data_IF_309285218954
#
_entry.id   IF_309285218954
#
_cell.length_a   1.000
_cell.length_b   1.000
_cell.length_c   1.000
_cell.angle_alpha   90.00
_cell.angle_beta   90.00
_cell.angle_gamma   90.00
#
_symmetry.space_group_name_H-M   'P 1'
#
loop_
_entity.id
_entity.type
_entity.pdbx_description
1 polymer ?
#
# COMPACT_ATOMS: atom_id res chain seq x y z
N UNK A 1 -20.97 6.89 -8.80
CA UNK A 1 -19.44 7.39 -8.92
C UNK A 1 -18.22 7.55 -7.44
N UNK A 2 -17.76 6.96 -7.50
CA UNK A 2 -17.61 6.74 -6.57
C UNK A 2 -16.30 8.25 -6.31
N UNK A 3 -16.17 8.45 -4.67
CA UNK A 3 -16.31 10.10 -4.21
C UNK A 3 -14.28 10.08 -5.15
N UNK A 4 -13.86 9.52 -5.20
CA UNK A 4 -12.49 9.43 -5.03
C UNK A 4 -11.75 10.19 -6.77
N UNK A 5 -12.88 9.37 -8.13
CA UNK A 5 -12.52 9.78 -9.27
C UNK A 5 -12.68 11.29 -9.77
N UNK A 6 -14.14 11.84 -8.74
CA UNK A 6 -14.32 13.56 -8.63
C UNK A 6 -12.49 14.38 -8.25
N UNK A 7 -12.14 13.55 -7.16
CA UNK A 7 -10.73 14.31 -7.13
C UNK A 7 -9.76 14.19 -8.14
N UNK A 8 -9.60 13.15 -8.98
CA UNK A 8 -8.47 13.22 -10.26
C UNK A 8 -9.15 14.20 -10.98
N UNK A 9 -10.33 14.52 -11.34
CA UNK A 9 -10.76 15.51 -12.55
C UNK A 9 -9.80 16.86 -12.95
N UNK A 10 -9.37 17.57 -12.15
CA UNK A 10 -8.60 18.70 -12.08
C UNK A 10 -7.17 18.14 -12.98
N UNK A 11 -6.57 16.94 -12.74
CA UNK A 11 -5.29 16.24 -13.59
C UNK A 11 -5.74 15.95 -15.41
N UNK A 12 -6.91 16.13 -15.22
CA UNK A 12 -7.04 15.84 -16.86
C UNK A 12 -7.05 17.38 -17.57
N UNK A 13 -7.10 18.15 -17.08
CA UNK A 13 -6.96 19.64 -17.19
C UNK A 13 -5.23 19.66 -17.78
N UNK A 14 -4.77 19.78 -18.94
CA UNK A 14 -3.52 20.19 -19.56
C UNK A 14 -2.61 21.34 -18.32
N UNK A 15 -3.42 22.63 -17.99
CA UNK A 15 -3.31 23.43 -17.94
C UNK A 15 -2.75 23.40 -16.36
N UNK A 16 -4.12 22.45 -15.58
CA UNK A 16 -4.18 22.14 -14.30
C UNK A 16 -2.24 21.57 -13.66
N UNK A 17 -2.12 20.26 -14.98
CA UNK A 17 -1.06 19.38 -14.85
C UNK A 17 0.21 19.63 -14.81
N UNK A 18 0.53 20.60 -15.97
CA UNK A 18 1.51 21.40 -15.90
C UNK A 18 1.95 22.02 -14.91
N UNK A 19 1.03 23.10 -14.55
CA UNK A 19 1.22 23.61 -13.02
C UNK A 19 1.68 22.75 -11.83
N UNK A 20 1.11 22.16 -11.57
CA UNK A 20 1.04 21.15 -11.02
C UNK A 20 2.65 20.51 -10.88
N UNK A 21 2.64 19.58 -12.02
CA UNK A 21 4.51 19.19 -12.41
C UNK A 21 4.98 19.34 -12.01
N UNK A 22 4.93 21.14 -12.57
CA UNK A 22 6.24 22.61 -12.27
C UNK A 22 6.60 22.29 -11.38
N UNK A 23 5.27 22.45 -10.18
CA UNK A 23 5.69 22.62 -8.79
C UNK A 23 6.22 21.82 -7.90
N UNK A 24 5.65 20.07 -8.16
CA UNK A 24 6.85 19.13 -8.03
C UNK A 24 8.27 19.26 -8.24
N UNK A 25 8.64 19.30 -9.45
CA UNK A 25 10.17 19.79 -9.92
C UNK A 25 10.47 20.74 -9.01
N UNK A 26 10.10 21.67 -8.94
CA UNK A 26 10.59 22.54 -8.35
C UNK A 26 11.10 22.02 -6.90
N UNK A 27 10.03 22.11 -6.40
CA UNK A 27 10.36 21.31 -4.61
C UNK A 27 11.09 20.41 -4.60
N UNK A 28 11.43 19.33 -5.28
CA UNK A 28 12.69 18.46 -5.48
C UNK A 28 14.13 18.84 -6.28
N UNK A 29 14.12 20.47 -6.79
CA UNK A 29 15.37 20.56 -7.34
C UNK A 29 15.49 20.15 -8.88
N UNK A 30 14.49 19.57 -9.61
CA UNK A 30 14.50 19.16 -10.77
C UNK A 30 14.76 19.61 -11.49
N UNK A 31 16.21 19.82 -12.62
CA UNK A 31 16.41 21.25 -13.57
C UNK A 31 15.53 21.07 -14.88
N UNK A 32 14.70 22.69 -15.05
CA UNK A 32 14.13 22.60 -16.15
C UNK A 32 13.05 22.42 -15.99
N UNK A 33 12.02 22.86 -14.70
CA UNK A 33 10.80 21.96 -14.11
C UNK A 33 9.51 22.42 -15.09
N UNK A 34 9.76 23.64 -15.71
CA UNK A 34 8.62 23.88 -16.94
C UNK A 34 9.13 23.00 -17.88
N UNK A 35 9.76 23.33 -18.33
CA UNK A 35 10.15 22.16 -20.20
C UNK A 35 10.32 20.93 -19.64
N UNK A 36 10.10 19.89 -18.41
CA UNK A 36 9.96 19.00 -17.97
C UNK A 36 8.76 18.83 -18.09
N UNK A 37 7.47 19.30 -17.25
CA UNK A 37 6.64 19.53 -16.69
C UNK A 37 5.52 18.97 -18.19
N UNK A 38 6.11 20.17 -19.48
CA UNK A 38 5.74 20.17 -20.44
C UNK A 38 5.53 18.58 -21.18
N UNK A 39 6.71 18.40 -20.84
CA UNK A 39 7.09 17.27 -22.22
C UNK A 39 6.40 16.18 -21.41
N UNK A 40 6.19 15.96 -20.13
CA UNK A 40 5.57 14.63 -19.26
C UNK A 40 3.99 14.88 -18.78
N UNK A 41 3.10 16.18 -19.10
CA UNK A 41 2.41 16.57 -19.10
C UNK A 41 1.06 15.48 -19.27
N UNK A 42 1.28 15.12 -20.52
CA UNK A 42 0.17 14.23 -21.48
C UNK A 42 0.24 12.69 -21.30
N UNK A 43 1.54 12.40 -21.15
CA UNK A 43 1.81 10.86 -20.75
C UNK A 43 1.45 10.86 -19.08
N UNK A 44 1.43 11.91 -17.93
CA UNK A 44 1.07 11.54 -16.70
C UNK A 44 -0.89 11.61 -16.81
N UNK A 45 -1.12 12.30 -17.62
CA UNK A 45 -2.98 12.28 -18.19
C UNK A 45 -3.27 10.99 -18.62
N UNK A 46 -2.34 10.57 -19.51
CA UNK A 46 -3.30 9.14 -20.14
C UNK A 46 -2.86 7.67 -19.08
N UNK A 47 -1.73 7.96 -17.94
CA UNK A 47 -1.21 7.13 -17.49
C UNK A 47 -2.62 7.16 -16.13
N UNK A 48 -3.12 8.50 -15.76
CA UNK A 48 -4.23 8.38 -14.52
C UNK A 48 -5.83 7.86 -15.68
N UNK A 49 -5.88 8.38 -16.93
CA UNK A 49 -7.28 8.06 -17.28
C UNK A 49 -7.05 6.42 -17.63
N UNK A 50 -5.84 5.78 -18.27
CA UNK A 50 -5.82 4.48 -18.39
C UNK A 50 -5.95 3.26 -16.92
N UNK A 51 -5.30 4.06 -15.73
CA UNK A 51 -5.99 3.53 -14.31
C UNK A 51 -7.30 3.88 -14.20
N UNK A 52 -7.30 4.95 -14.07
CA UNK A 52 -9.34 5.20 -14.07
C UNK A 52 -10.05 3.99 -15.23
N UNK A 53 -9.71 3.98 -16.11
CA UNK A 53 -10.53 2.81 -17.02
C UNK A 53 -10.04 1.85 -16.29
N UNK A 54 -9.03 1.13 -16.38
CA UNK A 54 -8.84 0.16 -16.17
C UNK A 54 -9.65 -0.51 -14.22
N UNK A 55 -9.55 -0.09 -13.24
CA UNK A 55 -10.30 0.24 -12.04
C UNK A 55 -11.62 0.13 -12.50
N UNK A 56 -12.16 0.95 -12.96
CA UNK A 56 -13.75 1.09 -13.23
C UNK A 56 -14.37 -0.05 -14.32
N UNK A 57 -13.54 -0.78 -15.12
CA UNK A 57 -14.03 -1.46 -15.93
C UNK A 57 -14.00 -2.76 -14.75
N UNK A 58 -12.69 -3.17 -13.95
CA UNK A 58 -12.50 -3.95 -12.93
C UNK A 58 -13.74 -4.15 -11.91
N UNK A 59 -14.63 -2.81 -12.05
CA UNK A 59 -15.24 -3.20 -11.02
C UNK A 59 -16.67 -4.23 -11.46
N UNK A 60 -16.59 -3.37 -12.99
CA UNK A 60 -17.87 -4.51 -13.79
C UNK A 60 -17.47 -6.09 -14.44
N UNK A 61 -16.16 -6.43 -13.67
CA UNK A 61 -15.52 -7.30 -14.22
C UNK A 61 -16.20 -8.62 -13.49
N UNK A 62 -16.64 -9.86 -13.73
CA UNK A 62 -16.58 -11.08 -13.26
C UNK A 62 -14.79 -11.27 -12.22
N UNK A 63 -14.90 -12.23 -11.45
CA UNK A 63 -13.79 -12.10 -10.41
C UNK A 63 -12.74 -12.53 -11.43
N UNK A 64 -12.57 -13.71 -12.04
CA UNK A 64 -12.28 -14.27 -13.57
C UNK A 64 -10.57 -13.23 -13.34
N UNK A 65 -11.73 -12.04 -14.27
CA UNK A 65 -10.74 -10.89 -14.57
C UNK A 65 -10.45 -9.85 -13.55
N UNK A 66 -11.01 -9.92 -12.56
CA UNK A 66 -10.91 -8.15 -11.63
C UNK A 66 -9.32 -8.02 -11.57
N UNK A 67 -8.94 -9.13 -11.02
CA UNK A 67 -7.59 -8.97 -10.08
C UNK A 67 -6.60 -8.96 -11.73
N UNK A 68 -6.76 -8.84 -12.34
CA UNK A 68 -5.90 -8.78 -13.89
C UNK A 68 -6.38 -6.90 -14.33
N UNK A 69 -7.44 -6.78 -14.12
CA UNK A 69 -7.76 -5.33 -14.45
C UNK A 69 -7.83 -4.41 -13.07
N UNK A 70 -7.39 -5.28 -11.73
CA UNK A 70 -7.01 -4.08 -10.83
C UNK A 70 -5.63 -3.82 -10.86
N UNK A 71 -4.77 -4.70 -11.23
CA UNK A 71 -3.25 -4.93 -11.35
C UNK A 71 -3.08 -3.96 -12.28
N UNK A 72 -3.47 -4.24 -13.43
CA UNK A 72 -2.89 -3.00 -14.51
C UNK A 72 -3.11 -1.62 -14.74
N UNK A 73 -4.48 -1.29 -13.54
CA UNK A 73 -4.67 -0.22 -13.49
C UNK A 73 -4.44 0.68 -11.87
N UNK A 74 -3.30 -0.47 -11.03
CA UNK A 74 -2.60 0.05 -10.34
C UNK A 74 -1.61 0.65 -10.61
N UNK A 75 -0.89 -0.56 -11.84
CA UNK A 75 0.44 -0.01 -12.55
C UNK A 75 -0.09 1.11 -12.95
N UNK A 76 -0.90 1.71 -14.37
CA UNK A 76 -0.95 2.93 -14.74
C UNK A 76 -0.91 3.94 -13.90
N UNK A 77 -1.80 3.86 -12.95
CA UNK A 77 -1.71 4.85 -11.64
C UNK A 77 -0.26 5.04 -10.94
N UNK A 78 0.48 4.22 -10.51
CA UNK A 78 1.75 4.34 -10.09
C UNK A 78 2.29 4.56 -10.98
N UNK A 79 2.75 4.78 -12.25
CA UNK A 79 3.21 5.33 -13.74
C UNK A 79 2.89 7.00 -13.78
N UNK A 80 1.82 7.19 -13.42
CA UNK A 80 1.27 8.98 -13.56
C UNK A 80 2.17 9.21 -12.00
N UNK A 81 1.93 8.50 -10.80
CA UNK A 81 2.72 8.94 -9.49
C UNK A 81 4.30 9.21 -9.50
N UNK A 82 4.71 8.23 -10.56
CA UNK A 82 6.19 8.29 -10.59
C UNK A 82 6.67 9.56 -11.59
N UNK A 83 5.80 9.91 -12.12
CA UNK A 83 6.11 10.98 -13.01
C UNK A 83 6.13 12.35 -12.52
N UNK A 84 5.52 12.03 -11.03
CA UNK A 84 5.77 13.60 -10.46
C UNK A 84 7.27 14.03 -9.91
N UNK A 85 7.92 12.65 -9.19
CA UNK A 85 8.95 12.75 -9.03
C UNK A 85 10.54 12.31 -10.15
N UNK A 86 9.81 11.62 -10.85
CA UNK A 86 10.47 11.45 -12.25
C UNK A 86 10.28 11.51 -13.51
N UNK A 87 10.79 13.04 -13.84
CA UNK A 87 10.11 13.24 -15.40
C UNK A 87 10.50 12.26 -16.50
N UNK A 88 11.98 11.84 -16.47
CA UNK A 88 12.72 10.74 -17.25
C UNK A 88 11.89 9.26 -17.23
N UNK A 89 10.85 9.11 -16.34
CA UNK A 89 10.92 7.63 -16.15
C UNK A 89 9.60 7.30 -17.41
N UNK A 90 9.56 6.17 -18.35
CA UNK A 90 11.02 5.23 -18.28
C UNK A 90 12.18 5.76 -18.93
N UNK A 91 13.51 5.86 -17.61
CA UNK A 91 14.60 6.05 -17.97
C UNK A 91 15.40 4.83 -18.93
N UNK A 92 15.16 4.05 -18.81
CA UNK A 92 15.71 2.50 -19.37
C UNK A 92 14.89 1.11 -19.43
N UNK A 93 15.10 0.44 -19.91
CA UNK A 93 14.26 -1.03 -20.40
C UNK A 93 14.37 -1.83 -18.72
N UNK A 94 15.09 -1.80 -17.62
CA UNK A 94 15.25 -1.91 -16.53
C UNK A 94 13.91 -1.96 -15.64
N UNK A 95 13.29 -0.74 -15.90
CA UNK A 95 11.95 -0.39 -15.01
C UNK A 95 10.74 -0.51 -15.85
N UNK A 96 10.72 -1.48 -16.89
CA UNK A 96 9.76 -1.54 -17.63
C UNK A 96 9.05 -2.92 -17.05
N UNK A 97 10.28 -3.83 -16.35
CA UNK A 97 9.71 -5.03 -15.80
C UNK A 97 8.65 -4.84 -14.15
N UNK A 98 8.25 -5.93 -13.38
CA UNK A 98 7.22 -5.58 -12.98
C UNK A 98 7.96 -4.86 -11.16
N UNK A 99 9.50 -5.76 -11.55
CA UNK A 99 9.80 -5.57 -10.40
C UNK A 99 10.04 -6.26 -8.99
N UNK A 100 9.25 -7.62 -9.55
CA UNK A 100 8.52 -8.67 -8.67
C UNK A 100 8.12 -9.99 -9.43
N UNK A 101 8.77 -10.87 -8.98
CA UNK A 101 8.38 -12.28 -9.37
C UNK A 101 7.49 -13.42 -8.68
N UNK A 102 6.70 -14.29 -9.01
CA UNK A 102 6.23 -15.48 -8.40
C UNK A 102 6.78 -16.63 -8.93
N UNK A 103 6.24 -17.25 -8.30
CA UNK A 103 6.91 -18.77 -8.93
C UNK A 103 6.38 -19.23 -10.30
N UNK A 104 7.01 -19.39 -11.60
CA UNK A 104 6.65 -19.74 -12.22
C UNK A 104 5.24 -20.56 -12.85
N UNK A 105 5.91 -22.21 -11.99
CA UNK A 105 5.21 -23.00 -12.04
C UNK A 105 4.11 -23.74 -10.88
N UNK A 106 3.61 -23.71 -10.47
CA UNK A 106 3.05 -23.98 -9.09
C UNK A 106 2.95 -25.13 -8.38
N UNK A 107 3.34 -25.87 -7.36
CA UNK A 107 3.63 -27.16 -7.02
C UNK A 107 2.32 -27.56 -6.55
N UNK A 108 2.37 -28.85 -6.77
CA UNK A 108 0.90 -29.76 -6.27
C UNK A 108 0.34 -29.12 -4.94
N UNK A 109 -0.58 -29.17 -4.61
CA UNK A 109 -1.36 -28.70 -3.17
C UNK A 109 -0.74 -27.01 -2.88
N UNK A 110 -1.12 -26.28 -4.09
CA UNK A 110 -0.79 -24.76 -4.24
C UNK A 110 -1.81 -24.25 -3.52
N UNK A 111 -1.73 -23.33 -2.45
CA UNK A 111 -2.53 -22.30 -1.58
C UNK A 111 -2.42 -20.87 -2.08
N UNK A 112 -2.65 -20.54 -2.53
CA UNK A 112 -2.38 -18.70 -2.34
C UNK A 112 -1.94 -18.26 -1.41
N UNK A 113 -2.58 -18.45 0.09
CA UNK A 113 -1.85 -17.94 1.19
C UNK A 113 -0.43 -18.64 1.55
N UNK A 114 -0.87 -19.51 1.61
CA UNK A 114 0.89 -19.56 1.50
C UNK A 114 2.20 -19.22 0.32
N UNK A 115 1.25 -18.77 -1.08
CA UNK A 115 2.12 -18.19 -1.49
C UNK A 115 3.45 -17.53 -1.56
N UNK A 116 4.52 -17.19 -2.15
CA UNK A 116 4.83 -15.89 -2.03
C UNK A 116 5.94 -15.33 -3.00
N UNK A 117 5.75 -14.20 -2.77
CA UNK A 117 6.13 -13.15 -4.16
C UNK A 117 7.74 -12.35 -4.09
N UNK A 118 8.15 -12.58 -4.20
CA UNK A 118 10.00 -12.30 -4.56
C UNK A 118 9.99 -11.03 -5.21
N UNK A 119 10.58 -9.72 -4.70
CA UNK A 119 11.32 -8.28 -4.66
C UNK A 119 12.37 -8.62 -4.96
N UNK A 120 12.32 -7.84 -6.85
CA UNK A 120 13.23 -8.08 -7.78
C UNK A 120 14.46 -6.28 -7.55
N UNK A 121 15.86 -6.43 -8.05
CA UNK A 121 16.57 -5.30 -7.67
C UNK A 121 16.20 -4.53 -9.01
N UNK A 122 15.75 -4.76 -10.09
CA UNK A 122 15.11 -3.96 -11.01
C UNK A 122 13.77 -4.34 -11.54
N UNK A 123 13.14 -3.30 -11.70
CA UNK A 123 11.61 -3.17 -12.18
C UNK A 123 10.92 -2.08 -11.63
N UNK A 124 9.85 -1.88 -11.73
CA UNK A 124 8.63 -0.64 -11.70
C UNK A 124 8.58 -0.77 -10.36
N UNK A 125 7.98 -2.01 -9.08
CA UNK A 125 8.27 -1.86 -8.24
C UNK A 125 9.46 -1.47 -6.96
N UNK A 126 10.76 -2.00 -7.49
CA UNK A 126 11.80 -1.07 -6.76
C UNK A 126 12.49 0.38 -7.08
N UNK A 127 11.76 0.53 -8.30
CA UNK A 127 11.76 2.06 -8.83
C UNK A 127 11.14 2.93 -8.22
N UNK A 128 9.79 2.46 -7.75
CA UNK A 128 8.77 3.37 -6.95
C UNK A 128 9.28 2.97 -5.86
N UNK A 129 9.73 2.10 -4.62
CA UNK A 129 10.36 2.20 -3.50
C UNK A 129 11.48 3.55 -3.61
N UNK A 130 12.59 3.14 -4.29
CA UNK A 130 12.93 4.27 -4.44
C UNK A 130 12.70 5.55 -4.89
N UNK A 131 11.97 5.88 -5.38
CA UNK A 131 11.61 6.95 -5.66
C UNK A 131 10.70 8.13 -4.57
N UNK A 132 9.61 7.27 -4.24
CA UNK A 132 8.58 7.97 -3.80
C UNK A 132 8.72 7.84 -2.57
N UNK A 133 9.05 6.92 -1.93
CA UNK A 133 9.55 6.48 -0.28
C UNK A 133 10.81 6.43 -0.07
N UNK A 134 11.80 6.95 -0.86
CA UNK A 134 12.74 6.61 -0.28
C UNK A 134 13.49 5.55 0.35
N UNK A 135 13.01 4.11 -0.17
CA UNK A 135 13.14 2.88 0.68
C UNK A 135 14.27 1.92 -0.25
N UNK A 136 15.54 1.48 0.25
CA UNK A 136 16.26 1.14 -0.52
C UNK A 136 16.35 -0.11 -0.26
N UNK A 137 17.11 -1.00 -0.67
CA UNK A 137 17.66 -2.30 -0.32
C UNK A 137 16.22 -3.51 0.37
N UNK A 138 15.43 -3.86 -0.37
CA UNK A 138 14.41 -4.88 -0.19
C UNK A 138 14.59 -6.36 -1.42
N UNK A 139 15.97 -6.15 -1.89
CA UNK A 139 15.91 -7.06 -3.31
C UNK A 139 16.29 -8.62 -2.88
N UNK A 140 15.60 -9.27 -3.05
CA UNK A 140 15.51 -10.74 -3.14
C UNK A 140 14.53 -11.32 -1.63
N UNK A 141 14.18 -10.40 -0.59
CA UNK A 141 12.94 -10.54 0.04
C UNK A 141 11.82 -11.31 -0.35
N UNK A 142 11.23 -12.19 -0.21
CA UNK A 142 10.24 -13.15 -0.17
C UNK A 142 9.14 -13.19 0.99
N UNK A 143 8.30 -12.54 0.19
CA UNK A 143 6.66 -12.24 1.18
C UNK A 143 5.76 -13.00 0.84
N UNK A 144 5.50 -14.01 2.00
CA UNK A 144 3.77 -14.43 2.17
C UNK A 144 2.55 -13.74 1.50
N UNK A 145 1.75 -14.12 0.94
CA UNK A 145 0.32 -13.49 0.68
C UNK A 145 -0.24 -13.53 2.18
N UNK A 146 -0.26 -14.42 2.98
CA UNK A 146 -0.82 -14.14 4.35
C UNK A 146 -0.51 -12.67 5.10
N UNK A 147 1.23 -12.50 5.08
CA UNK A 147 1.77 -11.95 5.59
C UNK A 147 1.23 -10.31 4.71
N UNK A 148 0.96 -10.07 3.89
CA UNK A 148 0.54 -9.14 3.10
C UNK A 148 -0.63 -8.89 3.34
N UNK A 149 -1.88 -9.52 3.41
CA UNK A 149 -2.93 -9.65 3.62
C UNK A 149 -3.00 -8.99 5.31
N UNK A 150 -2.47 -9.07 6.15
CA UNK A 150 -2.44 -9.28 7.62
C UNK A 150 -1.87 -7.60 8.14
N UNK A 151 -1.49 -6.99 6.73
CA UNK A 151 -0.80 -5.51 6.15
C UNK A 151 -2.47 -4.81 6.10
N UNK A 152 -3.28 -5.14 5.92
CA UNK A 152 -4.77 -4.60 5.65
C UNK A 152 -5.70 -4.71 6.84
N UNK A 153 -5.80 -3.85 7.63
CA UNK A 153 -6.87 -4.22 8.89
C UNK A 153 -8.50 -4.62 8.87
N UNK A 154 -8.61 -4.32 7.42
CA UNK A 154 -10.04 -4.76 6.75
C UNK A 154 -10.00 -6.31 7.01
N UNK A 155 -8.94 -7.00 6.45
CA UNK A 155 -8.87 -8.60 6.36
C UNK A 155 -8.70 -9.41 8.02
N UNK A 156 -8.81 -8.75 8.98
CA UNK A 156 -8.86 -8.96 10.28
C UNK A 156 -9.86 -9.97 10.88
N UNK A 157 -11.24 -9.26 10.36
CA UNK A 157 -12.32 -10.12 11.04
C UNK A 157 -12.08 -11.16 10.23
N UNK A 158 -11.47 -11.78 9.03
CA UNK A 158 -11.76 -12.84 8.27
C UNK A 158 -10.75 -13.72 8.74
N UNK A 159 -9.75 -13.73 8.82
CA UNK A 159 -8.47 -14.10 9.26
C UNK A 159 -8.91 -14.88 10.85
N UNK A 160 -9.95 -14.05 11.80
CA UNK A 160 -10.77 -14.28 13.01
C UNK A 160 -11.90 -15.60 12.73
N UNK A 161 -12.66 -15.07 11.90
CA UNK A 161 -13.52 -16.27 11.29
C UNK A 161 -12.95 -17.65 10.89
N UNK A 162 -12.06 -17.45 10.27
CA UNK A 162 -10.96 -18.99 10.03
C UNK A 162 -9.83 -19.01 11.15
N UNK A 163 -9.91 -19.60 12.59
CA UNK A 163 -9.42 -19.33 13.51
C UNK A 163 -7.97 -18.71 13.74
N UNK A 164 -7.78 -17.82 13.24
CA UNK A 164 -5.98 -17.63 12.77
C UNK A 164 -6.09 -16.75 14.55
N UNK A 165 -4.90 -16.22 15.39
CA UNK A 165 -4.66 -15.71 16.69
C UNK A 165 -4.81 -14.41 15.55
N UNK A 166 -5.63 -13.21 16.87
CA UNK A 166 -5.14 -12.35 16.88
C UNK A 166 -4.03 -11.65 16.78
N UNK A 167 -4.16 -10.85 15.70
CA UNK A 167 -2.68 -10.18 15.24
C UNK A 167 -2.35 -8.75 15.14
N UNK A 168 -3.30 -7.84 15.47
CA UNK A 168 -3.89 -6.48 14.85
C UNK A 168 -4.18 -6.54 16.38
N UNK A 169 -3.96 -5.27 17.47
CA UNK A 169 -4.34 -4.43 18.42
C UNK A 169 -5.10 -2.91 18.07
N UNK A 170 -6.34 -2.76 18.20
CA UNK A 170 -6.80 -1.73 17.62
C UNK A 170 -6.88 -0.54 18.61
N UNK A 171 -6.17 0.68 18.37
CA UNK A 171 -6.22 1.80 19.08
C UNK A 171 -7.31 2.68 19.16
N UNK A 172 -7.37 3.71 20.57
CA UNK A 172 -8.60 4.40 20.44
C UNK A 172 -7.57 6.13 20.63
N UNK A 173 -8.76 6.66 19.73
CA UNK A 173 -8.13 8.18 19.62
C UNK A 173 -9.25 9.05 20.94
N UNK A 174 -7.44 9.78 21.10
CA UNK A 174 -8.32 10.51 22.47
C UNK A 174 -7.72 12.33 22.27
N UNK A 175 -7.89 13.34 22.37
CA UNK A 175 -7.66 14.38 22.21
C UNK A 175 -6.43 14.67 21.99
N UNK A 176 -5.37 14.35 22.79
CA UNK A 176 -4.01 14.27 22.22
C UNK A 176 -3.21 13.25 22.59
N UNK A 177 -3.73 11.51 22.65
CA UNK A 177 -3.49 10.37 22.88
C UNK A 177 -3.97 9.53 21.66
N UNK A 178 -3.15 8.67 21.65
CA UNK A 178 -3.90 7.32 21.39
C UNK A 178 -3.50 6.38 21.93
N UNK A 179 -4.48 5.45 22.37
CA UNK A 179 -4.41 4.42 23.62
C UNK A 179 -4.64 2.96 23.13
N UNK A 180 -3.75 2.47 23.21
CA UNK A 180 -4.14 0.55 23.35
C UNK A 180 -3.42 0.58 24.48
N UNK A 181 -3.76 -1.17 24.36
CA UNK A 181 -4.27 -2.01 25.51
C UNK A 181 -2.79 -2.16 26.29
N UNK A 182 -2.47 -1.81 27.54
CA UNK A 182 -0.83 -2.52 28.02
C UNK A 182 -0.62 -3.62 27.94
N UNK A 183 -1.19 -4.69 27.58
CA UNK A 183 -0.43 -6.09 27.46
C UNK A 183 0.49 -6.03 26.25
N UNK A 184 0.43 -4.69 25.24
CA UNK A 184 1.14 -4.87 23.83
C UNK A 184 2.51 -4.79 24.10
N UNK A 185 2.79 -4.03 25.53
CA UNK A 185 3.87 -3.65 25.77
C UNK A 185 5.09 -5.27 26.54
N UNK A 186 3.96 -6.15 26.73
CA UNK A 186 4.19 -7.18 27.42
C UNK A 186 4.79 -8.22 25.90
N UNK A 187 3.67 -8.16 25.02
CA UNK A 187 4.40 -9.10 23.99
C UNK A 187 5.06 -8.36 22.39
N UNK A 188 5.74 -6.78 23.25
CA UNK A 188 6.90 -6.44 22.09
C UNK A 188 8.23 -7.01 22.87
N UNK A 189 8.15 -7.23 24.39
CA UNK A 189 9.01 -7.21 25.87
C UNK A 189 9.78 -5.90 25.56
N UNK A 190 8.90 -5.01 26.05
CA UNK A 190 9.46 -3.56 26.17
C UNK A 190 8.84 -3.10 27.43
N UNK A 191 9.36 -1.75 27.87
CA UNK A 191 8.67 -1.30 29.07
C UNK A 191 8.09 0.22 28.68
N UNK A 192 7.25 0.97 28.89
CA UNK A 192 6.82 2.14 28.46
C UNK A 192 7.93 2.95 27.66
N UNK A 193 9.28 3.06 28.46
CA UNK A 193 10.28 3.96 28.05
C UNK A 193 11.09 3.42 26.87
N UNK A 194 10.72 1.76 26.70
CA UNK A 194 11.91 1.32 25.72
C UNK A 194 10.94 1.26 24.59
N UNK A 195 9.58 1.52 24.71
CA UNK A 195 8.67 1.58 23.36
C UNK A 195 8.33 3.25 23.40
N UNK A 196 8.74 4.07 23.71
CA UNK A 196 8.87 5.13 23.68
C UNK A 196 10.51 5.74 22.98
N UNK A 197 11.46 5.06 22.91
CA UNK A 197 12.45 5.19 22.22
C UNK A 197 12.56 4.69 20.69
N UNK A 198 11.47 3.58 21.26
CA UNK A 198 11.05 2.40 19.71
C UNK A 198 10.30 3.45 18.96
N UNK A 199 9.83 4.05 19.18
CA UNK A 199 8.85 5.60 18.22
C UNK A 199 9.55 6.23 17.78
N UNK A 200 10.45 6.71 18.97
CA UNK A 200 11.37 8.40 18.58
C UNK A 200 12.80 8.16 17.68
N UNK A 201 13.07 6.55 17.70
CA UNK A 201 14.63 6.36 17.06
C UNK A 201 13.97 6.74 15.39
N UNK A 202 12.53 6.21 14.84
CA UNK A 202 12.36 5.95 13.72
C UNK A 202 11.55 7.72 13.47
N UNK A 203 11.86 9.08 14.09
CA UNK A 203 11.98 10.33 13.72
C UNK A 203 10.65 10.57 13.45
N UNK A 204 9.81 9.97 14.14
CA UNK A 204 8.39 10.09 13.52
C UNK A 204 7.58 11.63 13.81
N UNK A 205 6.92 12.52 12.31
CA UNK A 205 6.60 13.42 12.75
C UNK A 205 5.46 14.19 13.39
N UNK A 206 4.84 12.41 13.69
CA UNK A 206 3.03 12.76 14.30
C UNK A 206 3.60 12.88 16.15
N UNK A 207 4.75 12.35 16.42
CA UNK A 207 4.80 12.27 18.13
C UNK A 207 5.39 13.70 18.51
N UNK A 208 4.51 13.66 19.70
CA UNK A 208 5.20 15.13 20.76
C UNK A 208 6.39 14.90 20.96
N UNK A 209 7.32 15.47 20.55
CA UNK A 209 8.76 15.75 21.03
C UNK A 209 8.68 16.43 22.52
N UNK A 210 9.74 15.38 22.96
CA UNK A 210 9.90 15.28 24.96
C UNK A 210 9.11 14.84 25.26
N UNK A 211 7.60 14.31 25.16
CA UNK A 211 6.88 13.38 25.88
C UNK A 211 7.13 11.99 25.94
N UNK A 212 6.95 11.33 27.09
CA UNK A 212 6.67 9.81 27.11
C UNK A 212 5.75 9.25 26.78
N UNK A 213 5.43 7.68 26.34
CA UNK A 213 4.77 6.92 26.83
C UNK A 213 4.17 6.78 28.32
N UNK A 214 3.15 7.23 28.33
CA UNK A 214 2.47 6.41 30.07
C UNK A 214 1.65 5.24 29.88
N UNK A 215 2.26 4.49 31.00
CA UNK A 215 1.67 2.94 30.86
C UNK A 215 0.67 3.17 32.49
N UNK A 216 -0.67 3.19 32.20
CA UNK A 216 -1.76 2.51 33.26
C UNK A 216 -2.13 1.08 33.26
N UNK A 217 -2.77 0.53 34.42
CA UNK A 217 -3.22 -1.15 34.39
C UNK A 217 -3.83 -1.19 33.32
N UNK A 218 -4.43 -0.62 32.50
CA UNK A 218 -5.34 -1.17 31.60
C UNK A 218 -4.58 -0.48 29.45
N UNK A 219 -3.95 0.46 29.66
CA UNK A 219 -4.24 1.16 28.77
C UNK A 219 -2.46 1.64 28.62
N UNK A 220 -1.72 1.57 27.15
CA UNK A 220 -0.78 2.82 26.94
C UNK A 220 -0.97 4.00 26.44
N UNK A 221 -0.53 5.46 26.97
CA UNK A 221 -1.10 6.32 25.93
C UNK A 221 0.25 6.69 25.82
N UNK A 222 -0.38 7.08 23.99
CA UNK A 222 1.09 7.65 23.01
C UNK A 222 0.61 8.80 22.71
N UNK A 223 1.42 10.03 23.29
CA UNK A 223 0.95 11.40 23.11
C UNK A 223 1.41 11.58 21.32
N UNK A 224 0.65 12.19 20.89
CA UNK A 224 0.81 13.02 19.16
C UNK A 224 0.37 14.70 19.45
N UNK A 225 1.31 14.93 18.53
CA UNK A 225 1.56 16.63 18.02
C UNK A 225 0.70 16.99 16.89
N UNK A 226 0.33 15.82 15.97
CA UNK A 226 -0.27 15.57 14.98
C UNK A 226 -1.19 13.99 14.69
N UNK A 227 -1.96 14.24 14.05
CA UNK A 227 -2.64 12.81 13.97
C UNK A 227 -1.83 12.20 12.91
N UNK A 228 -0.73 10.72 13.32
CA UNK A 228 -0.49 9.87 11.99
C UNK A 228 -1.54 9.83 11.34
N UNK A 229 -0.49 8.69 10.54
CA UNK A 229 -1.53 8.92 8.71
C UNK A 229 -1.10 7.51 8.16
N UNK A 230 -1.70 7.17 7.44
CA UNK A 230 -1.24 6.09 6.49
C UNK A 230 0.03 5.98 5.67
N UNK A 231 0.51 7.34 5.72
CA UNK A 231 1.87 7.35 5.16
C UNK A 231 3.36 7.43 6.05
N UNK A 232 2.90 8.42 7.12
CA UNK A 232 4.52 8.75 7.91
C UNK A 232 3.30 8.04 9.48
N UNK A 233 2.87 7.02 9.48
CA UNK A 233 2.46 6.80 10.98
C UNK A 233 2.88 5.57 11.66
N UNK A 234 4.11 4.95 11.46
CA UNK A 234 4.72 4.19 11.79
C UNK A 234 4.97 3.91 13.23
N UNK A 235 4.63 3.28 14.15
CA UNK A 235 4.33 2.05 13.90
C UNK A 235 2.90 1.18 13.91
N UNK A 236 2.43 2.29 13.57
CA UNK A 236 0.30 2.20 13.29
C UNK A 236 0.45 1.93 11.70
N UNK A 237 -0.50 1.01 11.32
CA UNK A 237 -1.32 0.96 9.89
C UNK A 237 -2.73 1.18 10.54
N UNK A 238 -3.45 1.95 9.17
CA UNK A 238 -4.57 2.37 9.57
C UNK A 238 -6.01 1.08 8.87
N UNK A 239 -6.73 1.60 9.28
CA UNK A 239 -8.05 0.91 8.69
C UNK A 239 -9.00 1.81 7.89
N UNK A 240 -9.59 1.91 6.66
CA UNK A 240 -10.45 2.63 6.11
C UNK A 240 -11.33 3.91 7.24
N UNK A 241 -11.41 3.59 8.19
CA UNK A 241 -12.32 4.70 8.92
C UNK A 241 -11.04 5.60 9.65
N UNK A 242 -9.27 5.29 9.52
CA UNK A 242 -8.37 6.20 9.58
C UNK A 242 -8.13 5.93 11.31
N UNK A 243 -8.75 4.74 11.95
CA UNK A 243 -8.10 4.31 12.83
C UNK A 243 -6.64 3.34 13.04
N UNK A 244 -5.97 3.40 14.29
CA UNK A 244 -4.46 2.97 13.92
C UNK A 244 -4.52 1.54 14.83
N UNK A 245 -3.62 0.75 14.50
CA UNK A 245 -3.62 -0.52 14.80
C UNK A 245 -1.77 -0.52 15.02
N UNK A 246 -1.93 -1.35 16.12
CA UNK A 246 -0.33 -2.26 16.50
C UNK A 246 -0.75 -3.74 15.77
N UNK A 247 0.49 -4.16 15.11
CA UNK A 247 0.69 -5.42 15.36
C UNK A 247 1.28 -5.94 16.59
N UNK A 248 0.36 -6.97 17.25
CA UNK A 248 0.71 -7.82 18.07
C UNK A 248 2.61 -8.39 18.76
N UNK A 249 2.89 -8.75 17.13
CA UNK A 249 4.48 -9.50 17.19
C UNK A 249 5.17 -8.20 15.99
N UNK A 250 5.89 -6.90 16.57
CA UNK A 250 6.41 -6.12 15.90
C UNK A 250 7.11 -6.32 14.74
N UNK A 251 7.56 -7.37 14.24
CA UNK A 251 8.26 -8.27 13.30
C UNK A 251 7.30 -8.70 12.22
N UNK A 252 5.95 -8.62 12.69
CA UNK A 252 4.61 -8.81 11.54
C UNK A 252 4.54 -7.72 10.61
N UNK A 253 4.93 -6.71 11.18
CA UNK A 253 5.07 -5.22 10.34
C UNK A 253 6.26 -5.41 9.09
N UNK A 254 5.37 -5.16 7.78
CA UNK A 254 5.93 -5.45 6.89
C UNK A 254 7.17 -3.72 6.56
N UNK A 255 6.76 -2.81 7.00
CA UNK A 255 6.81 -1.57 6.64
C UNK A 255 6.79 -1.06 5.10
N UNK A 256 6.37 -1.89 4.91
CA UNK A 256 5.17 -1.70 3.24
C UNK A 256 4.23 -0.41 3.37
N UNK A 257 4.45 0.83 2.15
CA UNK A 257 3.43 1.58 2.58
C UNK A 257 2.56 0.97 1.82
N UNK A 258 0.90 1.17 2.10
CA UNK A 258 0.13 0.32 1.67
C UNK A 258 -0.52 0.30 0.53
N UNK A 259 -0.11 1.28 -0.15
CA UNK A 259 -0.29 0.94 -2.15
C UNK A 259 0.74 -0.16 -2.75
N UNK A 260 1.61 -0.48 -1.68
CA UNK A 260 2.89 -1.35 -2.41
C UNK A 260 2.31 -3.05 -2.13
N UNK A 261 1.54 -2.99 -0.67
CA UNK A 261 1.39 -4.01 -0.36
C UNK A 261 0.05 -4.73 -1.31
N UNK A 262 -0.76 -3.80 -1.57
CA UNK A 262 -1.98 -3.54 -2.88
C UNK A 262 -1.31 -3.92 -4.30
N UNK A 263 0.36 -3.59 -4.74
CA UNK A 263 0.87 -3.76 -5.27
C UNK A 263 1.25 -5.35 -5.57
N UNK A 264 1.88 -5.54 -4.94
CA UNK A 264 2.09 -7.52 -4.13
C UNK A 264 1.34 -8.28 -4.50
N UNK A 265 -0.08 -7.43 -3.65
CA UNK A 265 -0.65 -9.03 -3.83
C UNK A 265 -1.40 -8.82 -5.07
N UNK A 266 -2.07 -7.94 -5.80
CA UNK A 266 -2.58 -7.58 -7.00
C UNK A 266 -1.75 -8.47 -8.13
N UNK A 267 -0.24 -8.29 -7.91
CA UNK A 267 0.73 -9.22 -9.06
C UNK A 267 0.32 -10.27 -8.90
N UNK A 268 0.60 -10.89 -7.91
CA UNK A 268 0.21 -12.55 -7.76
C UNK A 268 -0.99 -12.75 -8.08
N UNK A 269 -1.92 -12.39 -7.77
CA UNK A 269 -3.43 -12.48 -8.24
C UNK A 269 -3.71 -12.29 -9.93
N UNK A 270 -2.47 -11.28 -10.53
CA UNK A 270 -3.05 -11.33 -11.57
C UNK A 270 -2.25 -12.36 -12.69
N UNK A 271 -0.98 -13.04 -12.18
CA UNK A 271 -0.49 -13.96 -12.65
C UNK A 271 -1.39 -15.17 -12.44
N UNK A 272 -1.95 -15.39 -11.48
CA UNK A 272 -2.93 -16.65 -11.24
C UNK A 272 -4.07 -16.69 -12.40
N UNK A 273 -4.40 -15.37 -12.46
CA UNK A 273 -5.93 -15.14 -13.15
C UNK A 273 -4.90 -15.42 -14.95
N UNK A 274 -3.63 -14.95 -15.10
CA UNK A 274 -3.30 -15.08 -16.72
C UNK A 274 -2.37 -16.34 -17.11
N UNK A 275 -1.82 -17.11 -16.09
CA UNK A 275 -0.72 -18.56 -15.91
C UNK A 275 -1.37 -20.01 -15.62
N UNK A 276 -2.35 -19.78 -14.30
CA UNK A 276 -2.51 -20.44 -13.62
C UNK A 276 -4.20 -20.93 -13.98
N UNK A 277 -4.74 -20.79 -15.05
CA UNK A 277 -5.87 -21.17 -15.30
C UNK A 277 -6.19 -22.28 -14.56
N UNK A 278 -6.27 -23.45 -14.70
CA UNK A 278 -7.18 -24.51 -13.93
C UNK A 278 -7.19 -24.37 -12.55
N UNK A 279 -6.33 -24.08 -11.64
CA UNK A 279 -5.90 -24.14 -10.03
C UNK A 279 -7.33 -23.05 -10.10
N UNK A 280 -7.19 -21.14 -10.97
CA UNK A 280 -7.84 -20.14 -10.48
C UNK A 280 -9.46 -20.76 -11.15
N UNK A 281 -9.86 -21.51 -12.02
CA UNK A 281 -10.87 -22.49 -12.71
C UNK A 281 -11.43 -23.06 -11.83
N UNK A 282 -11.09 -24.01 -10.89
CA UNK A 282 -11.20 -24.97 -10.08
C UNK A 282 -11.54 -24.06 -8.89
N UNK A 283 -10.72 -22.87 -8.11
CA UNK A 283 -11.09 -22.68 -7.23
C UNK A 283 -12.45 -21.82 -7.13
N UNK A 284 -12.64 -21.13 -8.03
CA UNK A 284 -13.79 -20.38 -8.44
C UNK A 284 -15.25 -21.33 -8.17
N UNK A 285 -15.11 -22.86 -8.81
CA UNK A 285 -15.82 -23.23 -8.94
C UNK A 285 -16.47 -24.57 -7.87
N UNK A 286 -15.10 -25.11 -7.59
CA UNK A 286 -15.21 -26.48 -6.04
C UNK A 286 -15.32 -25.57 -5.02
N UNK A 287 -14.83 -24.28 -4.92
CA UNK A 287 -14.67 -23.67 -3.53
C UNK A 287 -14.44 -24.53 -2.56
N UNK A 288 -13.37 -25.07 -2.64
CA UNK A 288 -12.42 -25.73 -2.08
C UNK A 288 -11.36 -24.76 -1.57
N UNK A 289 -11.21 -25.44 -0.05
CA UNK A 289 -9.67 -24.82 0.71
C UNK A 289 -10.09 -23.14 1.09
N UNK A 290 -9.33 -22.54 1.68
CA UNK A 290 -9.80 -21.08 2.06
C UNK A 290 -9.56 -19.88 1.49
N UNK A 291 -8.72 -20.16 0.64
CA UNK A 291 -8.16 -19.34 -0.31
C UNK A 291 -8.64 -18.39 -0.96
N UNK A 292 -10.41 -18.88 -1.37
CA UNK A 292 -11.25 -17.79 -2.15
C UNK A 292 -12.15 -16.86 -1.23
N UNK A 293 -12.45 -16.81 -0.14
CA UNK A 293 -12.76 -16.32 0.86
C UNK A 293 -11.61 -14.55 0.93
N UNK A 294 -10.63 -15.11 1.31
CA UNK A 294 -9.76 -14.48 1.72
C UNK A 294 -9.29 -13.21 0.12
N UNK A 295 -8.81 -14.12 -1.21
CA UNK A 295 -9.00 -13.17 -2.35
C UNK A 295 -10.59 -12.52 -2.35
N UNK A 296 -11.75 -12.78 -2.38
CA UNK A 296 -12.93 -12.34 -2.01
C UNK A 296 -12.65 -10.96 -1.97
N UNK A 297 -12.98 -11.53 -0.64
CA UNK A 297 -12.85 -9.89 0.54
C UNK A 297 -11.87 -8.85 0.47
N UNK A 298 -10.22 -9.28 -0.32
CA UNK A 298 -9.53 -8.76 -0.50
C UNK A 298 -9.54 -7.30 -1.44
N UNK A 299 -10.09 -8.49 -3.09
CA UNK A 299 -9.93 -8.05 -4.12
C UNK A 299 -11.34 -6.65 -4.24
N UNK A 300 -12.36 -7.23 -2.99
CA UNK A 300 -13.25 -6.12 -3.17
C UNK A 300 -13.32 -4.90 -2.64
N UNK A 301 -12.32 -5.43 -1.52
CA UNK A 301 -11.58 -3.58 -0.65
C UNK A 301 -10.65 -2.87 -1.55
N UNK A 302 -9.53 -3.96 -2.41
CA UNK A 302 -8.65 -3.10 -3.24
C UNK A 302 -9.33 -1.96 -4.42
N UNK A 303 -10.88 -2.64 -4.92
CA UNK A 303 -10.94 -2.32 -6.13
C UNK A 303 -11.69 -0.68 -5.99
N UNK A 304 -11.73 -0.22 -4.57
CA UNK A 304 -12.34 1.11 -3.85
C UNK A 304 -11.07 1.67 -3.03
N UNK A 305 -9.76 0.71 -2.60
CA UNK A 305 -8.64 1.61 -1.84
C UNK A 305 -7.77 2.17 -2.99
N UNK A 306 -7.71 1.32 -3.77
CA UNK A 306 -6.44 1.50 -4.60
C UNK A 306 -6.55 3.22 -5.15
N UNK A 307 -7.78 3.50 -5.88
CA UNK A 307 -8.32 4.66 -6.16
C UNK A 307 -7.99 5.98 -5.59
N UNK A 308 -8.54 5.80 -3.99
CA UNK A 308 -8.08 6.33 -3.10
C UNK A 308 -6.96 6.96 -2.20
N UNK A 309 -5.75 5.56 -2.25
CA UNK A 309 -4.53 5.91 -1.95
C UNK A 309 -4.02 6.81 -3.24
N UNK A 310 -4.00 6.13 -4.33
CA UNK A 310 -3.80 7.22 -5.35
C UNK A 310 -3.72 8.47 -5.61
N UNK A 311 -5.53 8.68 -5.04
CA UNK A 311 -5.50 10.64 -4.54
C UNK A 311 -4.66 10.81 -3.36
N UNK A 312 -4.67 10.19 -2.70
CA UNK A 312 -3.39 10.19 -1.43
C UNK A 312 -2.02 10.64 -1.56
N UNK A 313 -1.90 9.98 -2.64
CA UNK A 313 -0.38 9.77 -3.15
C UNK A 313 -0.12 11.56 -3.85
N UNK A 314 -1.32 11.15 -5.10
CA UNK A 314 -1.15 13.17 -5.79
C UNK A 314 -1.36 14.17 -4.72
N UNK A 315 -2.51 13.99 -3.52
CA UNK A 315 -2.31 15.57 -2.68
C UNK A 315 -1.25 15.74 -1.99
N UNK A 316 -0.64 14.72 -2.08
CA UNK A 316 0.60 15.12 -0.79
C UNK A 316 1.65 15.43 -1.57
N UNK A 317 1.55 15.75 -3.00
CA UNK A 317 2.55 16.92 -3.70
C UNK A 317 2.45 18.42 -3.56
N UNK A 318 1.22 18.78 -2.78
CA UNK A 318 0.25 19.62 -2.92
C UNK A 318 0.94 20.45 -1.34
N UNK A 319 1.15 19.53 -0.51
CA UNK A 319 1.00 19.58 0.90
C UNK A 319 2.74 19.83 1.62
N UNK A 320 3.63 19.03 0.85
CA UNK A 320 4.69 19.55 1.36
C UNK A 320 5.30 21.34 0.24
#
# INVERSE_FOLDING_TARGET
MTHYYKQLDPFYSAAFTRSYLTKSYEETNIEQPKTKSFNTCYTFIYHLKHGQLYTEQAGMAPMELKPMLLFYGLVQFLKAAILTKDPTYPANSQVLAHGVTTRKRKKSGFTFLDDEVKIQRNGLFSHLLDKMFHMKHLDNEKIKMTSLLQQLPEMQTLFKQFNYAKYLEKGIYETSVIRFSSNILDTYHMTANRFTQFIQYQQQPWYKKGASIEEDKRYISIPFSKKPSTLNGFPFIFDQDNIPHLFKTKESHLRLPEVLVHYLLLYNLSMICRYETEWWGELLHTFDGNDLPFITQYVNYAQHRVPALIVELLKRDRSQ
#
